data_IF_873104147374
#
_entry.id   IF_873104147374
#
_cell.length_a   1.000
_cell.length_b   1.000
_cell.length_c   1.000
_cell.angle_alpha   90.00
_cell.angle_beta   90.00
_cell.angle_gamma   90.00
#
_symmetry.space_group_name_H-M   'P 1'
#
loop_
_entity.id
_entity.type
_entity.pdbx_description
1 polymer ?
#
# COMPACT_ATOMS: atom_id res chain seq x y z
N UNK A 1 13.49 0.15 -14.81
CA UNK A 1 12.36 0.21 -14.65
C UNK A 1 11.39 0.21 -15.41
N UNK A 2 11.18 0.91 -16.31
CA UNK A 2 9.64 1.14 -16.81
C UNK A 2 9.87 0.03 -17.93
N UNK A 3 10.62 -1.12 -18.13
CA UNK A 3 10.97 -2.47 -19.00
C UNK A 3 10.29 -3.03 -18.09
N UNK A 4 10.77 -3.57 -16.78
CA UNK A 4 10.79 -4.20 -15.73
C UNK A 4 9.18 -4.03 -15.34
N UNK A 5 8.27 -3.00 -15.09
CA UNK A 5 6.82 -2.60 -15.36
C UNK A 5 6.28 -3.25 -16.39
N UNK A 6 6.66 -3.28 -17.60
CA UNK A 6 5.99 -3.27 -18.62
C UNK A 6 5.90 -5.13 -19.00
N UNK A 7 7.23 -6.00 -18.47
CA UNK A 7 7.10 -6.81 -18.19
C UNK A 7 5.95 -7.74 -17.01
N UNK A 8 6.32 -6.96 -16.14
CA UNK A 8 5.43 -7.36 -14.80
C UNK A 8 3.33 -7.17 -15.00
N UNK A 9 3.40 -6.15 -15.96
CA UNK A 9 2.12 -6.05 -16.39
C UNK A 9 1.73 -6.59 -17.94
N UNK A 10 2.20 -7.75 -18.06
CA UNK A 10 2.56 -8.35 -19.57
C UNK A 10 2.59 -9.82 -18.64
N UNK A 11 3.24 -10.34 -18.01
CA UNK A 11 3.30 -11.64 -17.56
C UNK A 11 3.59 -12.08 -15.66
N UNK A 12 3.68 -11.20 -15.06
CA UNK A 12 3.17 -10.87 -13.73
C UNK A 12 5.25 -10.61 -12.89
N UNK A 13 5.35 -10.87 -11.43
CA UNK A 13 6.45 -10.43 -11.41
C UNK A 13 6.87 -11.61 -11.15
N UNK A 14 6.20 -13.03 -11.22
CA UNK A 14 7.12 -14.29 -11.29
C UNK A 14 7.74 -14.13 -12.79
N UNK A 15 7.35 -13.97 -13.58
CA UNK A 15 8.13 -13.84 -14.71
C UNK A 15 9.20 -13.03 -15.38
N UNK A 16 9.79 -11.98 -14.63
CA UNK A 16 10.72 -11.23 -14.72
C UNK A 16 11.58 -11.46 -14.76
N UNK A 17 12.12 -11.21 -16.21
CA UNK A 17 13.64 -11.63 -16.55
C UNK A 17 14.12 -10.39 -17.07
N UNK A 18 15.79 -10.12 -16.27
CA UNK A 18 17.03 -9.42 -16.49
C UNK A 18 17.30 -9.26 -17.92
N UNK A 19 17.48 -10.79 -18.37
CA UNK A 19 17.98 -11.04 -19.31
C UNK A 19 17.28 -10.75 -21.02
N UNK A 20 15.85 -10.74 -20.38
CA UNK A 20 14.31 -9.96 -21.08
C UNK A 20 14.96 -8.59 -21.52
N UNK A 21 14.94 -8.19 -20.60
CA UNK A 21 14.67 -6.41 -20.26
C UNK A 21 16.44 -5.71 -21.00
N UNK A 22 17.28 -6.67 -20.27
CA UNK A 22 18.71 -6.64 -21.48
C UNK A 22 18.58 -6.03 -23.12
N UNK A 23 17.68 -7.08 -23.77
CA UNK A 23 17.64 -7.92 -24.78
C UNK A 23 16.78 -6.29 -25.63
N UNK A 24 15.48 -6.34 -24.80
CA UNK A 24 14.76 -5.19 -25.12
C UNK A 24 15.27 -4.03 -25.28
N UNK A 25 16.15 -3.89 -24.29
CA UNK A 25 16.90 -2.33 -24.44
C UNK A 25 18.37 -2.47 -25.32
N UNK A 26 18.60 -3.66 -25.98
CA UNK A 26 19.99 -3.31 -27.01
C UNK A 26 21.21 -3.76 -25.85
N UNK A 27 20.95 -4.07 -24.88
CA UNK A 27 22.25 -4.26 -23.83
C UNK A 27 22.32 -5.64 -23.86
N UNK A 28 23.99 -6.29 -23.39
CA UNK A 28 23.97 -7.73 -23.11
C UNK A 28 23.58 -8.02 -21.63
N UNK A 29 23.57 -9.07 -21.81
CA UNK A 29 23.37 -9.56 -19.87
C UNK A 29 24.03 -8.68 -19.35
N UNK A 30 24.75 -9.18 -19.50
CA UNK A 30 26.14 -9.23 -18.18
C UNK A 30 25.66 -7.39 -17.93
N UNK A 31 25.72 -6.07 -18.84
CA UNK A 31 25.72 -4.86 -18.80
C UNK A 31 24.47 -4.70 -17.63
N UNK A 32 23.46 -5.61 -17.82
CA UNK A 32 22.11 -5.33 -16.93
C UNK A 32 22.73 -5.55 -15.42
N UNK A 33 22.91 -6.69 -15.57
CA UNK A 33 23.90 -7.25 -14.32
C UNK A 33 24.47 -6.67 -13.41
N UNK A 34 25.55 -5.50 -13.88
CA UNK A 34 25.95 -4.55 -13.36
C UNK A 34 24.97 -3.11 -12.49
N UNK A 35 23.88 -3.46 -12.89
CA UNK A 35 22.99 -2.79 -12.21
C UNK A 35 22.08 -3.41 -11.62
N UNK A 36 21.84 -4.74 -11.66
CA UNK A 36 21.39 -5.50 -10.79
C UNK A 36 21.91 -6.89 -10.68
N UNK A 37 22.56 -7.26 -9.27
CA UNK A 37 23.18 -8.56 -9.13
C UNK A 37 21.96 -9.93 -9.77
N UNK A 38 20.75 -9.60 -9.90
CA UNK A 38 19.57 -10.49 -10.15
C UNK A 38 18.39 -10.09 -10.03
N UNK A 39 17.40 -10.91 -10.04
CA UNK A 39 15.87 -10.70 -10.00
C UNK A 39 15.65 -10.52 -8.72
N UNK A 40 15.96 -10.80 -7.92
CA UNK A 40 15.33 -10.32 -6.64
C UNK A 40 15.64 -8.80 -6.31
N UNK A 41 16.88 -8.82 -6.67
CA UNK A 41 17.26 -7.21 -6.39
C UNK A 41 16.42 -6.51 -7.36
N UNK A 42 16.17 -6.39 -8.63
CA UNK A 42 15.49 -5.61 -9.22
C UNK A 42 14.09 -5.79 -8.99
N UNK A 43 13.29 -6.72 -7.90
CA UNK A 43 12.16 -6.68 -7.60
C UNK A 43 12.15 -5.99 -6.35
N UNK A 44 13.41 -6.19 -5.58
CA UNK A 44 13.65 -5.29 -4.24
C UNK A 44 12.82 -3.81 -4.30
N UNK A 45 13.86 -3.23 -5.76
CA UNK A 45 14.00 -1.97 -5.96
C UNK A 45 12.83 -1.19 -6.62
N UNK A 46 11.58 -2.42 -7.16
CA UNK A 46 10.45 -2.15 -7.73
C UNK A 46 9.54 -2.03 -6.66
N UNK A 47 9.34 -2.79 -5.55
CA UNK A 47 9.00 -2.61 -4.60
C UNK A 47 8.93 -1.42 -3.48
N UNK A 48 10.08 -0.77 -3.66
CA UNK A 48 10.50 0.92 -2.78
C UNK A 48 9.90 1.25 -3.70
N UNK A 49 10.40 1.25 -4.44
CA UNK A 49 9.67 2.48 -5.98
C UNK A 49 8.35 2.56 -5.58
N UNK A 50 7.53 1.02 -5.45
CA UNK A 50 6.03 1.61 -5.25
C UNK A 50 5.20 1.85 -3.84
N UNK A 51 6.26 1.70 -2.61
CA UNK A 51 5.84 1.81 -1.61
C UNK A 51 5.94 3.61 -1.21
N UNK A 52 7.51 3.61 -1.95
CA UNK A 52 7.77 5.39 -2.21
C UNK A 52 6.86 5.96 -2.85
N UNK A 53 6.62 5.49 -3.78
CA UNK A 53 5.10 6.37 -5.12
C UNK A 53 3.89 6.52 -4.10
N UNK A 54 3.83 5.36 -3.34
CA UNK A 54 2.34 5.31 -2.19
C UNK A 54 2.46 6.39 -0.73
N UNK A 55 3.79 6.27 -0.38
CA UNK A 55 3.92 7.04 0.67
C UNK A 55 3.74 8.65 0.24
N UNK A 56 4.35 9.51 -0.74
CA UNK A 56 4.67 10.10 -1.82
C UNK A 56 2.54 10.48 -1.94
N UNK A 57 2.44 9.72 -2.39
CA UNK A 57 0.35 10.27 -2.38
C UNK A 57 -0.20 10.85 -1.64
N UNK A 58 0.28 9.81 -0.17
CA UNK A 58 -0.60 10.13 0.72
C UNK A 58 -0.24 11.53 1.85
N UNK A 59 1.37 11.43 1.62
CA UNK A 59 1.98 12.94 2.07
C UNK A 59 1.52 14.14 1.38
N UNK A 60 1.57 13.92 -0.02
CA UNK A 60 1.04 14.95 -0.74
C UNK A 60 -0.23 15.18 -0.48
N UNK A 61 -1.17 14.73 -0.19
CA UNK A 61 -2.55 14.38 0.65
C UNK A 61 -2.82 15.26 1.69
N UNK A 62 -2.16 14.42 2.92
CA UNK A 62 -2.10 15.20 4.30
C UNK A 62 -1.32 16.76 4.60
N UNK A 63 -0.75 17.16 3.33
CA UNK A 63 -0.16 18.62 3.35
C UNK A 63 -0.76 19.59 3.29
N UNK A 64 -1.94 19.18 2.02
CA UNK A 64 -3.28 19.75 1.68
C UNK A 64 -4.14 19.98 2.87
N UNK A 65 -3.99 19.95 4.10
CA UNK A 65 -4.92 19.92 5.19
C UNK A 65 -6.34 18.67 4.94
N UNK A 66 -6.01 17.82 4.08
CA UNK A 66 -7.30 16.37 3.65
C UNK A 66 -7.34 15.75 4.82
N UNK A 67 -8.42 15.33 5.70
CA UNK A 67 -8.86 14.54 6.26
C UNK A 67 -8.51 13.00 5.78
N UNK A 68 -9.27 12.11 7.08
CA UNK A 68 -8.91 10.56 6.63
C UNK A 68 -9.54 10.44 5.16
N UNK A 69 -10.73 11.04 4.93
CA UNK A 69 -11.41 10.90 3.12
C UNK A 69 -10.70 11.20 1.94
N UNK A 70 -9.59 12.41 2.49
CA UNK A 70 -8.93 12.94 1.53
C UNK A 70 -7.54 11.93 1.18
N UNK A 71 -7.41 11.13 2.47
CA UNK A 71 -6.23 10.17 2.05
C UNK A 71 -7.12 8.69 1.74
N UNK A 72 -7.83 8.55 1.95
CA UNK A 72 -8.84 7.28 1.16
C UNK A 72 -8.94 8.03 -0.49
N UNK A 73 -9.29 8.39 -0.61
CA UNK A 73 -9.35 8.97 -2.23
C UNK A 73 -8.33 8.98 -2.57
N UNK A 74 -6.80 9.60 -2.12
CA UNK A 74 -5.69 9.61 -2.86
C UNK A 74 -4.93 7.93 -2.75
N UNK A 75 -4.96 7.29 -2.01
CA UNK A 75 -5.14 5.43 -1.88
C UNK A 75 -5.87 4.97 -3.10
N UNK A 76 -6.91 5.34 -2.84
CA UNK A 76 -7.68 4.76 -4.24
C UNK A 76 -7.26 5.14 -5.49
N UNK A 77 -7.10 6.87 -5.93
CA UNK A 77 -6.29 6.94 -6.84
C UNK A 77 -5.32 6.60 -7.47
N UNK A 78 -4.47 6.27 -6.49
CA UNK A 78 -3.02 5.64 -6.63
C UNK A 78 -3.07 4.32 -7.05
N UNK A 79 -3.97 3.20 -6.14
CA UNK A 79 -4.22 1.79 -6.50
C UNK A 79 -4.92 1.69 -7.86
N UNK A 80 -5.83 2.69 -8.32
CA UNK A 80 -6.68 2.59 -9.83
C UNK A 80 -6.11 3.01 -11.40
N UNK A 81 -4.70 3.72 -10.91
CA UNK A 81 -3.60 4.09 -11.64
C UNK A 81 -2.53 3.21 -11.91
N UNK A 82 -2.38 2.32 -11.54
CA UNK A 82 -1.48 1.08 -11.54
C UNK A 82 -1.65 0.01 -10.69
N UNK A 83 -2.59 -0.97 -11.17
CA UNK A 83 -3.51 -2.42 -10.64
C UNK A 83 -1.98 -3.55 -10.19
N UNK A 84 -0.58 -2.93 -11.08
CA UNK A 84 0.14 -4.08 -11.16
C UNK A 84 1.09 -3.62 -9.99
N UNK A 85 1.61 -2.25 -10.15
CA UNK A 85 1.98 -1.50 -8.80
C UNK A 85 1.71 -1.89 -7.74
N UNK A 86 -0.13 -1.90 -7.60
CA UNK A 86 -0.60 -1.94 -6.21
C UNK A 86 -0.44 -3.99 -5.86
N UNK A 87 -0.93 -4.69 -6.84
CA UNK A 87 -0.49 -6.41 -6.45
C UNK A 87 1.20 -6.75 -5.95
N UNK A 88 1.39 -5.25 -6.67
CA UNK A 88 3.39 -6.14 -6.25
C UNK A 88 3.44 -5.84 -4.98
N UNK A 89 2.75 -4.94 -3.85
CA UNK A 89 2.84 -4.91 -2.70
C UNK A 89 1.89 -5.48 -2.02
N UNK A 90 0.33 -5.09 -2.50
CA UNK A 90 -0.55 -6.00 -1.89
C UNK A 90 -1.54 -7.14 -2.29
N UNK A 91 -0.66 -7.68 -3.33
CA UNK A 91 -1.01 -8.78 -4.09
C UNK A 91 -0.46 -10.47 -3.69
N UNK A 92 -0.64 -11.43 -4.61
CA UNK A 92 -0.05 -12.45 -4.13
C UNK A 92 1.71 -12.11 -4.00
N UNK A 93 2.16 -13.23 -2.96
CA UNK A 93 3.57 -13.04 -2.94
C UNK A 93 4.67 -13.42 -4.28
N UNK A 94 5.22 -13.46 -4.63
CA UNK A 94 6.21 -13.75 -5.75
C UNK A 94 7.25 -15.18 -5.26
N UNK A 95 7.15 -16.20 -5.43
CA UNK A 95 7.37 -17.37 -5.13
C UNK A 95 8.71 -16.71 -5.09
N UNK A 96 9.56 -17.97 -4.10
CA UNK A 96 10.75 -17.53 -3.91
C UNK A 96 11.41 -16.28 -3.96
N UNK A 97 10.39 -15.37 -3.71
CA UNK A 97 11.25 -13.47 -3.16
C UNK A 97 10.92 -13.46 -1.69
N UNK A 98 12.28 -13.39 -1.12
CA UNK A 98 12.11 -12.64 0.59
C UNK A 98 12.56 -11.25 -0.02
N UNK A 99 11.43 -10.35 0.91
CA UNK A 99 11.91 -8.83 1.23
C UNK A 99 13.26 -8.87 1.61
N UNK A 100 14.16 -8.21 2.11
CA UNK A 100 14.61 -7.82 2.90
C UNK A 100 13.96 -6.84 3.92
N UNK A 101 14.89 -6.80 5.27
CA UNK A 101 14.15 -6.19 6.88
C UNK A 101 14.13 -4.86 6.14
N UNK A 102 14.98 -3.79 5.19
CA UNK A 102 15.07 -2.28 5.25
C UNK A 102 13.79 -2.30 4.54
N UNK A 103 12.95 -2.82 3.70
CA UNK A 103 11.52 -2.60 3.11
C UNK A 103 10.42 -1.78 4.21
N UNK A 104 10.53 -2.12 5.47
CA UNK A 104 9.86 -1.93 7.09
C UNK A 104 10.00 -0.42 6.61
N UNK A 105 11.06 0.34 6.90
CA UNK A 105 11.33 1.78 7.19
C UNK A 105 10.24 2.65 5.77
N UNK A 106 9.98 2.50 4.89
CA UNK A 106 9.13 2.79 4.03
C UNK A 106 7.94 2.83 4.03
N UNK A 107 7.32 1.25 4.58
CA UNK A 107 6.09 0.84 4.86
C UNK A 107 5.44 1.69 6.61
N UNK A 108 6.45 1.91 7.37
CA UNK A 108 5.92 2.72 8.59
C UNK A 108 5.82 4.16 8.15
N UNK A 109 6.34 5.02 7.14
CA UNK A 109 6.03 6.24 6.92
C UNK A 109 4.26 6.09 6.40
N UNK A 110 4.05 5.05 5.88
CA UNK A 110 2.60 5.64 4.96
C UNK A 110 1.42 5.26 6.50
N UNK A 111 2.36 4.55 7.59
CA UNK A 111 0.98 4.21 8.69
C UNK A 111 1.55 5.50 9.25
N UNK A 112 2.52 6.15 9.58
CA UNK A 112 2.80 7.67 10.36
C UNK A 112 1.77 8.24 9.74
N UNK A 113 2.19 8.72 8.55
CA UNK A 113 0.85 9.71 7.89
C UNK A 113 -0.63 9.58 7.94
N UNK A 114 -1.00 7.82 8.33
CA UNK A 114 -2.24 7.60 8.91
C UNK A 114 -2.70 7.71 9.83
N UNK A 115 -1.95 7.52 10.84
CA UNK A 115 -1.64 7.76 12.20
C UNK A 115 -2.12 9.27 12.92
N UNK A 116 -1.38 9.90 12.20
CA UNK A 116 -1.35 11.56 12.23
C UNK A 116 -2.85 12.11 11.86
N UNK A 117 -3.28 11.60 10.89
CA UNK A 117 -4.61 11.79 10.43
C UNK A 117 -5.90 11.16 11.41
N UNK A 118 -5.66 10.16 11.74
CA UNK A 118 -6.39 9.51 12.53
C UNK A 118 -6.37 10.32 14.55
N UNK A 119 -5.42 10.60 14.37
CA UNK A 119 -5.00 11.11 15.92
C UNK A 119 -5.62 12.64 16.23
N UNK A 120 -6.18 13.30 14.68
CA UNK A 120 -6.90 14.33 15.32
C UNK A 120 -8.15 13.89 15.06
N UNK A 121 -8.78 12.91 14.64
CA UNK A 121 -10.20 13.11 15.06
C UNK A 121 -10.52 11.27 16.07
N UNK A 122 -9.62 11.26 16.82
CA UNK A 122 -10.16 10.71 18.18
C UNK A 122 -10.73 11.30 19.50
N UNK A 123 -11.87 11.03 19.59
CA UNK A 123 -12.42 10.74 20.57
C UNK A 123 -11.87 10.20 21.88
N UNK A 124 -12.26 10.53 23.34
CA UNK A 124 -12.05 9.80 24.13
C UNK A 124 -13.37 8.31 23.97
N UNK A 125 -13.16 7.29 23.40
CA UNK A 125 -14.02 6.52 23.46
C UNK A 125 -13.75 5.13 24.22
N UNK A 126 -14.21 4.48 25.29
CA UNK A 126 -14.07 3.58 26.16
C UNK A 126 -12.90 2.36 25.30
N UNK A 127 -11.95 2.31 25.52
CA UNK A 127 -10.82 1.13 25.09
C UNK A 127 -11.53 -0.28 24.68
N UNK A 128 -12.38 -0.95 23.84
CA UNK A 128 -12.26 -1.76 23.12
C UNK A 128 -10.93 -2.86 23.20
N UNK A 129 -11.58 -4.32 23.58
CA UNK A 129 -10.37 -5.12 24.04
C UNK A 129 -9.16 -5.30 23.03
N UNK A 130 -9.38 -5.08 21.64
CA UNK A 130 -8.73 -4.39 21.03
C UNK A 130 -7.40 -3.47 20.76
N UNK A 131 -8.20 -2.21 21.26
CA UNK A 131 -7.79 -0.99 21.92
C UNK A 131 -6.82 -1.36 22.79
N UNK A 132 -7.44 -1.87 23.67
CA UNK A 132 -6.25 -2.30 24.63
C UNK A 132 -5.34 -3.27 24.33
N UNK A 133 -4.87 -3.91 23.65
CA UNK A 133 -4.32 -5.29 23.72
C UNK A 133 -2.72 -4.11 22.47
N UNK A 134 -3.54 -3.48 21.64
CA UNK A 134 -2.27 -1.54 21.16
C UNK A 134 -1.88 -1.09 22.16
N UNK A 135 -1.88 -1.18 23.42
CA UNK A 135 -1.29 -0.69 24.29
C UNK A 135 0.18 -1.18 24.52
N UNK A 136 0.39 -2.18 24.85
CA UNK A 136 1.39 -3.11 24.38
C UNK A 136 2.38 -3.33 23.27
N UNK A 137 0.96 -3.90 22.38
CA UNK A 137 1.71 -4.52 20.87
C UNK A 137 1.91 -3.63 19.67
N UNK A 138 2.74 -2.13 20.27
CA UNK A 138 2.86 -1.05 19.07
C UNK A 138 4.08 -0.94 18.44
N UNK A 139 4.88 -1.69 18.41
CA UNK A 139 6.49 -1.44 18.07
C UNK A 139 5.97 -0.77 16.31
N UNK A 140 5.18 -1.85 15.52
CA UNK A 140 5.02 -0.92 14.67
C UNK A 140 4.87 0.30 14.21
N UNK A 141 4.38 0.90 15.30
CA UNK A 141 3.95 2.47 15.22
C UNK A 141 5.00 3.00 15.32
N UNK A 142 6.43 2.23 15.90
CA UNK A 142 7.94 3.06 16.09
C UNK A 142 7.53 4.81 16.71
N UNK A 143 7.47 4.41 17.97
CA UNK A 143 7.09 5.67 18.96
C UNK A 143 6.28 6.66 18.73
N UNK A 144 5.24 6.42 18.04
CA UNK A 144 4.26 7.35 17.96
C UNK A 144 3.42 7.42 18.80
N UNK A 145 3.23 9.00 19.30
CA UNK A 145 2.28 9.35 20.28
C UNK A 145 0.94 8.87 20.25
N UNK A 146 0.40 8.48 19.20
CA UNK A 146 -1.21 8.21 18.99
C UNK A 146 -2.08 7.10 20.42
N UNK A 147 -2.75 7.77 20.41
CA UNK A 147 -3.45 6.81 21.68
C UNK A 147 -3.94 5.37 20.85
N UNK A 148 -4.09 4.32 21.50
CA UNK A 148 -4.21 2.78 20.77
C UNK A 148 -5.30 3.26 20.10
N UNK A 149 -6.51 3.63 20.58
CA UNK A 149 -7.57 4.18 19.86
C UNK A 149 -7.79 4.53 18.14
N UNK A 150 -6.71 5.45 18.21
CA UNK A 150 -6.20 6.03 17.16
C UNK A 150 -5.41 5.09 16.06
N UNK A 151 -4.58 4.12 16.90
CA UNK A 151 -3.86 3.01 16.15
C UNK A 151 -4.97 1.48 15.51
N UNK A 152 -5.82 1.80 16.76
CA UNK A 152 -7.23 0.43 16.16
C UNK A 152 -7.70 1.38 14.58
N UNK A 153 -8.04 2.47 14.64
CA UNK A 153 -8.46 2.95 13.73
C UNK A 153 -7.68 3.54 12.75
N UNK A 154 -6.64 3.42 12.70
CA UNK A 154 -5.74 3.52 11.18
C UNK A 154 -5.69 1.94 11.32
N UNK A 155 -5.44 1.10 11.87
CA UNK A 155 -5.59 -0.27 11.33
C UNK A 155 -7.33 -0.81 10.38
N UNK A 156 -7.84 -0.55 11.43
CA UNK A 156 -9.47 -0.64 10.48
C UNK A 156 -9.36 -0.09 9.27
N UNK A 157 -9.39 1.06 9.20
CA UNK A 157 -9.33 2.19 7.81
C UNK A 157 -8.40 1.58 6.94
N UNK A 158 -7.07 1.11 7.01
CA UNK A 158 -6.48 0.20 6.51
C UNK A 158 -6.76 -1.38 5.77
N UNK A 159 -6.89 -1.62 6.98
CA UNK A 159 -7.58 -3.31 6.17
C UNK A 159 -9.14 -3.27 5.43
N UNK A 160 -9.73 -2.22 5.71
CA UNK A 160 -10.93 -2.35 5.09
C UNK A 160 -11.00 -1.41 3.72
N UNK A 161 -10.26 -0.77 3.49
CA UNK A 161 -9.94 -0.01 2.16
C UNK A 161 -9.18 -1.04 1.16
N UNK A 162 -8.21 -1.34 1.58
CA UNK A 162 -7.50 -2.28 1.13
C UNK A 162 -8.28 -3.37 0.90
N UNK A 163 -9.44 -3.92 1.13
CA UNK A 163 -9.72 -5.27 1.09
C UNK A 163 -11.11 -4.66 0.17
N UNK A 164 -11.73 -3.30 0.17
CA UNK A 164 -12.33 -2.84 -1.50
C UNK A 164 -11.64 -2.84 -2.88
N UNK A 165 -10.29 -2.13 -2.42
CA UNK A 165 -9.45 -2.13 -3.31
C UNK A 165 -8.60 -3.38 -3.98
N UNK A 166 -8.53 -4.05 -3.03
CA UNK A 166 -7.99 -5.67 -3.38
C UNK A 166 -9.32 -6.17 -4.47
N UNK A 167 -10.30 -6.45 -3.84
CA UNK A 167 -11.33 -7.01 -4.64
C UNK A 167 -11.69 -6.41 -6.14
N UNK A 168 -11.70 -5.36 -6.11
CA UNK A 168 -12.51 -4.36 -6.87
C UNK A 168 -11.14 -4.58 -8.40
N UNK A 169 -9.59 -4.25 -7.87
CA UNK A 169 -9.18 -4.65 -8.53
C UNK A 169 -8.40 -5.83 -8.98
N UNK A 170 -8.99 -6.67 -8.53
CA UNK A 170 -8.69 -8.43 -8.62
C UNK A 170 -10.03 -8.79 -9.91
N UNK A 171 -11.05 -7.96 -9.91
CA UNK A 171 -12.13 -7.96 -11.22
C UNK A 171 -13.37 -8.70 -10.21
N UNK A 172 -13.53 -8.67 -8.94
CA UNK A 172 -14.18 -9.96 -8.06
C UNK A 172 -15.31 -9.00 -7.70
N UNK A 173 -15.85 -7.83 -8.35
CA UNK A 173 -16.98 -7.13 -8.46
C UNK A 173 -17.70 -7.01 -9.47
N UNK A 174 -17.08 -7.19 -11.00
CA UNK A 174 -17.20 -7.37 -12.37
C UNK A 174 -18.14 -8.53 -12.17
N UNK A 175 -19.24 -7.72 -13.44
CA UNK A 175 -20.58 -8.03 -13.46
C UNK A 175 -21.46 -8.18 -11.95
N UNK A 176 -21.49 -7.92 -11.18
CA UNK A 176 -21.82 -7.43 -9.70
C UNK A 176 -23.07 -6.51 -10.04
N UNK A 177 -23.22 -5.09 -10.57
CA UNK A 177 -23.93 -4.85 -10.97
C UNK A 177 -24.12 -3.51 -10.37
N UNK A 178 -23.17 -3.44 -9.49
CA UNK A 178 -22.90 -1.94 -8.89
C UNK A 178 -21.96 -0.82 -8.86
N UNK A 179 -21.79 -0.04 -9.06
CA UNK A 179 -20.56 0.91 -8.53
C UNK A 179 -19.74 0.72 -7.95
N UNK A 180 -18.75 0.25 -7.91
CA UNK A 180 -17.60 0.05 -6.69
C UNK A 180 -16.95 1.30 -6.35
N UNK A 181 -17.15 2.24 -6.87
CA UNK A 181 -16.32 3.68 -6.36
C UNK A 181 -17.85 4.27 -5.04
N UNK A 182 -18.84 4.00 -5.46
CA UNK A 182 -19.80 4.12 -4.59
C UNK A 182 -19.95 3.22 -2.98
N UNK A 183 -19.16 1.91 -3.57
CA UNK A 183 -19.30 0.78 -2.27
C UNK A 183 -18.08 1.40 -1.56
N UNK A 184 -16.90 1.91 -2.21
CA UNK A 184 -15.79 2.64 -1.83
C UNK A 184 -16.32 3.67 -0.81
N UNK A 185 -16.80 4.81 -1.22
CA UNK A 185 -17.34 5.54 -0.48
C UNK A 185 -18.00 5.49 0.62
N UNK A 186 -19.12 4.17 0.84
CA UNK A 186 -20.21 3.98 1.61
C UNK A 186 -19.36 3.02 2.47
N UNK A 187 -18.05 3.02 2.65
CA UNK A 187 -17.21 1.70 3.46
C UNK A 187 -16.33 3.34 4.41
N UNK A 188 -16.04 4.01 3.50
CA UNK A 188 -15.13 5.25 4.22
C UNK A 188 -16.25 5.51 5.12
N UNK A 189 -17.20 6.26 4.73
CA UNK A 189 -18.32 6.69 5.28
C UNK A 189 -18.79 6.03 6.85
N UNK A 190 -18.95 4.93 6.61
CA UNK A 190 -18.88 4.31 7.85
C UNK A 190 -17.67 3.99 8.66
N UNK A 191 -16.78 3.86 8.57
CA UNK A 191 -15.17 4.26 9.28
C UNK A 191 -15.10 5.41 9.66
N UNK A 192 -15.55 6.55 9.03
CA UNK A 192 -15.71 8.13 9.71
C UNK A 192 -17.14 8.40 10.84
N UNK A 193 -17.99 7.64 10.54
CA UNK A 193 -18.99 7.87 11.18
C UNK A 193 -19.25 7.23 12.67
N UNK A 194 -17.75 5.98 12.64
CA UNK A 194 -17.80 5.75 13.93
C UNK A 194 -16.80 6.24 15.23
N UNK A 195 -18.42 7.70 15.27
CA UNK A 195 -17.68 8.54 16.35
C UNK A 195 -18.65 8.65 17.82
N UNK A 196 -19.23 7.17 17.69
CA UNK A 196 -20.07 6.95 18.94
C UNK A 196 -19.16 6.25 20.44
#
# INVERSE_FOLDING_TARGET
>A
MERAWEQIATAGASALSLNAIAKQMGMSGPALYRYFAGRDELITELIREAYRSLAETLRAASTTGTDLAGLAHALRGWALEDAQRYFLIYGTPVPGYHAPEDITGIASEIMRTLLDACTALAPDAPAAPFSAHLEEHREWADGHPAPPAALHRALAFWARLHGVLSLELAGHFTNMGFDPALFFAAELDGLLAHRA
#
